data_IF_464070417500
#
_entry.id   IF_464070417500
#
_cell.length_a   1.000
_cell.length_b   1.000
_cell.length_c   1.000
_cell.angle_alpha   90.00
_cell.angle_beta   90.00
_cell.angle_gamma   90.00
#
_symmetry.space_group_name_H-M   'P 1'
#
loop_
_entity.id
_entity.type
_entity.pdbx_description
1 polymer ?
#
# COMPACT_ATOMS: atom_id res chain seq x y z
N UNK A 1 -26.59 -27.09 2.54
CA UNK A 1 -26.47 -25.55 2.18
C UNK A 1 -27.39 -24.92 1.82
N UNK A 2 -27.52 -23.60 2.61
CA UNK A 2 -28.33 -22.76 2.32
C UNK A 2 -28.53 -21.73 1.24
N UNK A 3 -29.68 -21.65 0.44
CA UNK A 3 -29.57 -20.67 -0.69
C UNK A 3 -30.65 -19.66 -0.76
N UNK A 4 -29.94 -18.57 -1.30
CA UNK A 4 -30.19 -17.45 -1.12
C UNK A 4 -31.74 -16.85 -1.78
N UNK A 5 -32.37 -16.32 -1.50
CA UNK A 5 -33.64 -15.95 -2.11
C UNK A 5 -33.38 -14.66 -3.24
N UNK A 6 -33.88 -14.59 -4.19
CA UNK A 6 -33.58 -13.83 -5.29
C UNK A 6 -33.62 -12.39 -5.28
N UNK A 7 -34.62 -12.47 -4.03
CA UNK A 7 -34.85 -11.01 -3.62
C UNK A 7 -33.30 -10.51 -2.73
N UNK A 8 -32.65 -11.31 -1.52
CA UNK A 8 -31.46 -11.36 -1.32
C UNK A 8 -30.70 -11.20 -2.42
N UNK A 9 -30.54 -11.64 -3.78
CA UNK A 9 -29.44 -11.68 -4.71
C UNK A 9 -29.75 -10.22 -5.31
N UNK A 10 -30.89 -9.64 -5.51
CA UNK A 10 -31.18 -8.84 -6.34
C UNK A 10 -30.62 -7.47 -5.38
N UNK A 11 -30.73 -7.68 -4.38
CA UNK A 11 -30.08 -5.83 -3.03
C UNK A 11 -28.49 -6.42 -2.80
N UNK A 12 -27.73 -7.57 -2.86
CA UNK A 12 -26.85 -7.72 -2.93
C UNK A 12 -26.27 -7.35 -4.07
N UNK A 13 -26.76 -7.57 -5.53
CA UNK A 13 -25.96 -6.93 -6.88
C UNK A 13 -26.82 -5.73 -7.11
N UNK A 14 -27.49 -4.78 -6.10
CA UNK A 14 -28.38 -3.54 -6.53
C UNK A 14 -26.53 -2.50 -6.60
N UNK A 15 -27.41 -1.83 -7.92
CA UNK A 15 -26.44 -0.80 -8.31
C UNK A 15 -25.92 0.36 -7.44
N UNK A 16 -27.04 0.83 -6.56
CA UNK A 16 -26.58 1.92 -5.74
C UNK A 16 -25.42 1.04 -4.20
N UNK A 17 -25.44 -0.09 -4.40
CA UNK A 17 -24.32 -0.85 -3.19
C UNK A 17 -22.82 -1.28 -3.75
N UNK A 18 -22.93 -0.15 -5.18
CA UNK A 18 -21.51 -0.74 -5.94
C UNK A 18 -21.06 -2.39 -5.76
N UNK A 19 -20.93 -3.33 -6.05
CA UNK A 19 -20.67 -4.37 -5.16
C UNK A 19 -19.46 -5.00 -5.84
N UNK A 20 -19.54 -4.26 -7.31
CA UNK A 20 -18.05 -4.88 -7.94
C UNK A 20 -16.65 -3.81 -7.80
N UNK A 21 -15.87 -4.56 -8.41
CA UNK A 21 -14.81 -3.48 -8.80
C UNK A 21 -15.29 -1.66 -9.06
N UNK A 22 -13.88 -1.04 -8.14
CA UNK A 22 -13.96 0.26 -9.28
C UNK A 22 -13.29 -0.21 -10.56
N UNK A 23 -14.05 0.33 -11.49
CA UNK A 23 -13.70 0.19 -12.80
C UNK A 23 -12.37 1.14 -13.21
N UNK A 24 -11.21 1.25 -13.93
CA UNK A 24 -10.37 2.00 -14.34
C UNK A 24 -10.93 2.93 -15.20
N UNK A 25 -11.16 4.44 -15.44
CA UNK A 25 -11.42 5.26 -16.10
C UNK A 25 -10.09 4.92 -17.73
N UNK A 26 -10.51 5.86 -18.77
CA UNK A 26 -9.00 5.57 -20.11
C UNK A 26 -8.19 6.62 -19.47
N UNK A 27 -8.36 7.61 -18.31
CA UNK A 27 -7.43 8.32 -18.19
C UNK A 27 -6.51 7.65 -17.05
N UNK A 28 -6.77 6.53 -16.64
CA UNK A 28 -5.43 5.91 -15.68
C UNK A 28 -4.24 5.84 -16.19
N UNK A 29 -4.70 5.28 -17.32
CA UNK A 29 -3.06 5.25 -18.20
C UNK A 29 -2.45 6.45 -18.75
N UNK A 30 -2.82 6.87 -19.21
CA UNK A 30 -2.43 8.64 -19.37
C UNK A 30 -1.82 9.48 -17.66
N UNK A 31 -2.63 9.13 -16.78
CA UNK A 31 -1.95 9.56 -15.19
C UNK A 31 -1.08 8.61 -15.09
N UNK A 32 -1.35 7.14 -14.86
CA UNK A 32 0.46 6.86 -14.23
C UNK A 32 1.79 7.02 -15.71
N UNK A 33 1.32 7.03 -17.09
CA UNK A 33 2.60 7.82 -17.57
C UNK A 33 2.85 8.84 -17.04
N UNK A 34 1.98 9.74 -16.68
CA UNK A 34 2.28 11.37 -16.23
C UNK A 34 3.10 10.79 -15.00
N UNK A 35 2.61 10.07 -14.24
CA UNK A 35 3.62 9.80 -12.89
C UNK A 35 4.67 9.33 -12.88
N UNK A 36 4.79 8.17 -13.42
CA UNK A 36 6.32 7.47 -13.90
C UNK A 36 7.52 8.40 -14.67
N UNK A 37 6.83 9.38 -15.68
CA UNK A 37 7.49 10.58 -16.80
C UNK A 37 8.05 11.74 -15.27
N UNK A 38 7.25 12.51 -14.15
CA UNK A 38 7.59 13.11 -13.51
C UNK A 38 8.14 12.33 -12.24
N UNK A 39 8.31 11.18 -11.98
CA UNK A 39 9.25 10.49 -10.95
C UNK A 39 10.28 10.53 -11.51
N UNK A 40 10.46 10.22 -12.87
CA UNK A 40 11.80 9.85 -13.45
C UNK A 40 12.68 11.65 -13.78
N UNK A 41 11.95 12.67 -13.92
CA UNK A 41 12.47 14.14 -13.79
C UNK A 41 12.41 14.46 -12.24
N UNK A 42 12.13 13.80 -11.19
CA UNK A 42 12.36 14.13 -9.68
C UNK A 42 13.46 13.16 -9.31
N UNK A 43 13.84 12.05 -9.92
CA UNK A 43 14.97 10.99 -9.65
C UNK A 43 14.42 9.98 -8.52
N UNK A 44 12.80 9.93 -8.33
CA UNK A 44 12.24 8.82 -7.57
C UNK A 44 11.88 7.79 -9.07
N UNK A 45 12.79 6.32 -8.18
CA UNK A 45 13.06 4.89 -8.68
C UNK A 45 11.95 4.49 -9.00
N UNK A 46 11.61 3.38 -9.77
CA UNK A 46 10.57 2.88 -9.86
C UNK A 46 9.96 2.04 -8.50
N UNK A 47 10.68 1.35 -7.78
CA UNK A 47 9.87 0.73 -6.86
C UNK A 47 8.73 1.83 -6.02
N UNK A 48 9.35 2.70 -5.60
CA UNK A 48 8.64 4.29 -4.91
C UNK A 48 7.59 4.73 -5.96
N UNK A 49 7.50 5.10 -7.24
CA UNK A 49 6.15 5.22 -7.39
C UNK A 49 5.11 3.75 -7.92
N UNK A 50 5.78 2.99 -8.31
CA UNK A 50 5.11 1.34 -7.89
C UNK A 50 4.24 1.07 -7.35
N UNK A 51 5.10 1.48 -6.08
CA UNK A 51 4.48 1.11 -4.50
C UNK A 51 3.37 2.15 -4.24
N UNK A 52 3.39 3.60 -4.57
CA UNK A 52 2.76 4.75 -4.11
C UNK A 52 1.11 4.17 -5.32
N UNK A 53 1.36 4.14 -6.74
CA UNK A 53 0.63 3.77 -7.54
C UNK A 53 -0.53 2.49 -7.24
N UNK A 54 0.28 1.01 -6.47
CA UNK A 54 -0.22 0.20 -6.08
C UNK A 54 -1.52 0.47 -5.19
N UNK A 55 -0.53 0.85 -4.16
CA UNK A 55 -1.42 1.01 -2.67
C UNK A 55 -2.64 2.12 -3.09
N UNK A 56 -2.57 2.79 -4.03
CA UNK A 56 -3.69 3.34 -4.48
C UNK A 56 -4.61 2.83 -5.19
N UNK A 57 -4.47 2.11 -6.32
CA UNK A 57 -5.53 1.14 -6.77
C UNK A 57 -5.68 -0.17 -5.71
N UNK A 58 -4.92 -0.71 -4.81
CA UNK A 58 -5.68 -1.34 -4.02
C UNK A 58 -6.75 -0.86 -3.22
N UNK A 59 -6.47 0.36 -2.86
CA UNK A 59 -7.55 0.98 -1.66
C UNK A 59 -8.84 1.37 -2.44
N UNK A 60 -8.61 1.69 -3.62
CA UNK A 60 -9.99 2.16 -4.64
C UNK A 60 -10.26 0.96 -4.93
N UNK A 61 -10.08 -0.59 -5.04
CA UNK A 61 -10.24 -1.57 -5.42
C UNK A 61 -10.59 -1.67 -6.56
N UNK A 62 -9.63 -1.47 -7.53
CA UNK A 62 -9.17 -1.08 -8.88
C UNK A 62 -8.39 -2.27 -9.57
N UNK A 63 -8.79 -3.09 -9.97
CA UNK A 63 -7.31 -4.40 -9.95
C UNK A 63 -6.89 -3.50 -11.75
N UNK A 64 -7.68 -3.49 -12.46
CA UNK A 64 -7.04 -2.58 -14.00
C UNK A 64 -5.94 -1.70 -13.92
N UNK A 65 -6.08 -1.33 -12.89
CA UNK A 65 -5.20 -0.15 -12.69
C UNK A 65 -3.95 -0.39 -12.22
N UNK A 66 -3.86 -1.67 -11.39
CA UNK A 66 -2.88 -2.31 -10.97
C UNK A 66 -2.20 -3.68 -12.20
N UNK A 67 -3.11 -3.66 -12.76
CA UNK A 67 -2.48 -4.33 -14.33
C UNK A 67 -1.64 -3.23 -14.97
N UNK A 68 -2.41 -2.29 -15.24
CA UNK A 68 -1.71 -1.22 -16.25
C UNK A 68 -0.43 -0.87 -15.37
N UNK A 69 0.11 -0.40 -14.46
CA UNK A 69 0.87 -0.36 -13.25
C UNK A 69 2.47 -1.25 -13.56
N UNK A 70 1.09 -2.76 -13.81
CA UNK A 70 2.98 -3.39 -14.43
C UNK A 70 3.40 -3.75 -15.43
N UNK A 71 2.57 -2.85 -16.35
CA UNK A 71 3.00 -3.12 -17.46
C UNK A 71 3.43 -2.03 -18.09
N UNK A 72 3.64 -0.95 -17.43
CA UNK A 72 4.21 0.32 -17.41
C UNK A 72 5.36 0.17 -16.53
N UNK A 73 5.95 -0.62 -15.14
CA UNK A 73 6.98 -0.93 -14.84
C UNK A 73 7.58 -1.85 -15.65
N UNK A 74 7.25 -2.34 -16.59
CA UNK A 74 7.96 -3.22 -17.98
C UNK A 74 7.72 -2.99 -19.59
N UNK A 75 8.02 -1.42 -19.28
CA UNK A 75 7.30 -1.16 -20.61
C UNK A 75 8.98 -0.31 -20.87
N UNK A 76 9.69 0.17 -19.80
CA UNK A 76 10.64 0.73 -19.68
C UNK A 76 11.98 -0.31 -19.81
N UNK A 77 13.34 0.19 -20.59
CA UNK A 77 14.34 -0.55 -20.09
C UNK A 77 14.82 -0.97 -18.63
N UNK A 78 13.79 -1.54 -17.53
CA UNK A 78 14.03 -1.39 -16.16
C UNK A 78 15.29 -2.76 -15.63
N UNK A 79 15.74 -2.22 -14.85
CA UNK A 79 17.05 -3.47 -14.67
C UNK A 79 16.20 -4.55 -13.53
N UNK A 80 14.85 -4.22 -13.27
CA UNK A 80 13.99 -5.33 -12.62
C UNK A 80 13.40 -6.02 -13.71
N UNK A 81 13.71 -7.50 -13.86
CA UNK A 81 12.66 -8.77 -14.22
C UNK A 81 11.56 -8.29 -14.22
N UNK A 82 10.19 -8.66 -14.97
CA UNK A 82 8.66 -8.61 -14.95
C UNK A 82 8.51 -9.02 -13.42
N UNK A 83 9.18 -10.66 -13.02
CA UNK A 83 8.53 -11.21 -11.57
C UNK A 83 8.81 -10.53 -10.75
N UNK A 84 9.98 -9.67 -10.60
CA UNK A 84 10.60 -8.96 -9.70
C UNK A 84 9.65 -7.35 -9.29
N UNK A 85 8.74 -7.19 -10.22
CA UNK A 85 7.83 -6.02 -10.25
C UNK A 85 7.08 -6.41 -9.91
N UNK A 86 6.11 -7.77 -10.31
CA UNK A 86 4.56 -8.42 -10.15
C UNK A 86 4.65 -8.61 -8.09
N UNK A 87 6.09 -9.07 -7.92
CA UNK A 87 6.05 -9.54 -6.52
C UNK A 87 6.05 -7.86 -5.56
N UNK A 88 6.85 -7.01 -6.21
CA UNK A 88 6.81 -6.19 -5.48
C UNK A 88 4.95 -5.59 -5.39
N UNK A 89 4.84 -5.49 -6.33
CA UNK A 89 2.79 -4.82 -7.02
C UNK A 89 2.28 -6.06 -5.61
N UNK A 90 2.01 -7.73 -5.11
CA UNK A 90 2.07 -8.36 -4.45
C UNK A 90 2.28 -8.08 -2.76
N UNK A 91 3.79 -8.17 -2.95
CA UNK A 91 3.66 -7.34 -1.66
C UNK A 91 3.35 -6.11 -1.01
N UNK A 92 2.95 -5.08 -2.21
CA UNK A 92 2.45 -3.58 -1.33
C UNK A 92 0.99 -3.81 -1.31
N UNK A 93 0.17 -4.61 -2.09
CA UNK A 93 -1.21 -5.15 -2.21
C UNK A 93 -1.19 -5.90 -1.11
N UNK A 94 -0.68 -6.59 -0.36
CA UNK A 94 -0.93 -7.47 0.90
C UNK A 94 -0.41 -6.58 2.27
N UNK A 95 0.76 -5.37 1.97
CA UNK A 95 0.88 -4.68 3.07
C UNK A 95 -0.35 -3.51 3.33
N UNK A 96 -1.32 -3.31 2.29
CA UNK A 96 -2.47 -2.56 2.44
C UNK A 96 -3.95 -3.03 3.06
N UNK A 97 -3.54 -4.48 3.39
CA UNK A 97 -4.60 -5.09 4.52
C UNK A 97 -4.24 -3.91 5.96
N UNK A 98 -3.14 -3.49 6.07
CA UNK A 98 -3.38 -2.54 7.46
C UNK A 98 -4.25 -1.32 7.51
N UNK A 99 -4.25 -0.79 6.16
CA UNK A 99 -5.08 0.35 6.06
C UNK A 99 -6.24 0.11 5.60
N UNK A 100 -6.90 -0.35 4.24
CA UNK A 100 -7.98 -0.67 3.50
C UNK A 100 -8.70 -2.01 3.93
N UNK A 101 -8.29 -2.61 4.81
CA UNK A 101 -9.02 -3.65 5.21
C UNK A 101 -8.73 -4.76 4.08
N UNK A 102 -8.87 -6.27 4.57
CA UNK A 102 -8.99 -7.55 3.78
C UNK A 102 -9.89 -7.96 2.52
N UNK A 103 -11.18 -7.83 2.30
CA UNK A 103 -11.21 -7.56 1.27
C UNK A 103 -10.67 -6.52 -0.10
N UNK A 104 -10.77 -5.85 0.20
CA UNK A 104 -9.84 -5.54 -0.71
C UNK A 104 -8.63 -5.98 -1.66
N UNK A 105 -8.16 -5.51 -0.60
CA UNK A 105 -6.52 -6.75 -0.86
C UNK A 105 -7.11 -8.51 -1.94
N UNK A 106 -7.76 -9.20 -0.76
CA UNK A 106 -8.34 -10.42 -1.54
C UNK A 106 -8.74 -10.00 -3.42
N UNK A 107 -9.36 -8.82 -3.08
CA UNK A 107 -9.83 -8.70 -4.78
C UNK A 107 -9.24 -8.61 -5.66
N UNK A 108 -8.01 -7.28 -5.67
CA UNK A 108 -7.13 -6.83 -6.50
C UNK A 108 -6.16 -7.36 -6.44
N UNK A 109 -5.28 -8.56 -5.16
CA UNK A 109 -4.37 -9.22 -5.10
C UNK A 109 -4.80 -10.80 -6.55
N UNK A 110 -6.31 -10.91 -6.30
CA UNK A 110 -6.61 -11.62 -6.91
C UNK A 110 -7.08 -12.00 -8.71
N UNK A 111 -7.32 -10.31 -8.63
CA UNK A 111 -7.60 -10.19 -9.89
C UNK A 111 -6.39 -9.86 -10.64
N UNK A 112 -5.10 -9.19 -10.30
CA UNK A 112 -3.91 -8.95 -10.62
C UNK A 112 -2.99 -10.10 -10.77
N UNK A 113 -3.06 -11.37 -10.15
CA UNK A 113 -2.50 -12.47 -10.74
C UNK A 113 -3.27 -13.33 -11.92
N UNK A 114 -4.45 -13.21 -11.92
CA UNK A 114 -5.26 -13.43 -13.36
C UNK A 114 -4.96 -12.83 -14.43
N UNK A 115 -4.44 -11.91 -13.78
CA UNK A 115 -3.74 -10.89 -15.38
C UNK A 115 -2.95 -11.08 -15.50
N UNK A 116 -1.70 -11.66 -15.38
CA UNK A 116 0.01 -11.66 -15.25
C UNK A 116 0.10 -12.71 -16.53
N UNK A 117 0.84 -12.26 -17.06
CA UNK A 117 1.35 -13.21 -17.99
C UNK A 117 1.96 -14.97 -17.59
N UNK A 118 1.75 -15.93 -18.24
CA UNK A 118 1.74 -17.16 -17.44
C UNK A 118 3.23 -17.10 -17.25
N UNK A 119 4.34 -17.21 -18.09
CA UNK A 119 5.90 -16.80 -17.92
C UNK A 119 5.86 -16.40 -16.08
N UNK A 120 5.86 -15.09 -16.19
CA UNK A 120 5.97 -14.62 -14.90
C UNK A 120 4.70 -15.07 -13.93
N UNK A 121 3.65 -15.28 -13.80
CA UNK A 121 2.50 -16.09 -12.80
C UNK A 121 3.20 -17.08 -12.64
N UNK A 122 3.69 -18.02 -13.57
CA UNK A 122 4.48 -19.50 -12.77
C UNK A 122 5.93 -19.46 -12.01
N UNK A 123 6.28 -18.13 -12.43
CA UNK A 123 7.66 -18.08 -11.49
C UNK A 123 7.50 -17.15 -10.17
N UNK A 124 6.38 -16.84 -9.80
CA UNK A 124 5.92 -16.09 -8.42
C UNK A 124 6.12 -16.59 -7.32
N UNK A 125 6.77 -16.49 -6.32
CA UNK A 125 6.79 -17.02 -4.77
C UNK A 125 5.34 -17.71 -4.48
N UNK A 126 5.34 -18.92 -4.26
CA UNK A 126 4.34 -19.73 -3.49
C UNK A 126 4.45 -20.14 -1.93
N UNK A 127 5.61 -19.20 -1.92
CA UNK A 127 6.10 -19.88 -0.44
C UNK A 127 5.52 -18.70 0.86
N UNK A 128 4.87 -19.42 2.05
CA UNK A 128 4.51 -18.69 3.24
C UNK A 128 5.84 -18.17 3.82
N UNK A 129 5.71 -16.74 4.26
CA UNK A 129 7.00 -15.68 4.88
C UNK A 129 6.34 -15.16 6.21
N UNK A 130 5.36 -15.48 6.48
CA UNK A 130 4.78 -14.54 7.34
C UNK A 130 4.05 -15.55 9.00
N UNK A 131 4.32 -16.75 8.73
CA UNK A 131 3.69 -17.52 9.70
C UNK A 131 4.27 -17.72 10.87
N UNK A 132 3.72 -17.08 12.43
CA UNK A 132 3.92 -17.09 13.31
C UNK A 132 4.51 -18.66 13.76
N UNK A 133 5.16 -18.60 14.31
CA UNK A 133 6.19 -20.18 14.71
C UNK A 133 6.76 -19.96 16.36
N UNK A 134 6.40 -20.84 17.17
CA UNK A 134 7.27 -21.06 18.26
C UNK A 134 8.42 -20.63 18.58
N UNK A 135 9.48 -20.70 17.43
CA UNK A 135 10.79 -20.35 16.88
C UNK A 135 10.95 -19.38 16.59
N UNK A 136 9.69 -17.95 15.95
CA UNK A 136 9.68 -16.77 15.58
C UNK A 136 8.95 -15.78 15.81
N UNK A 137 8.33 -16.34 17.33
CA UNK A 137 7.04 -15.45 17.79
C UNK A 137 7.93 -14.02 18.44
N UNK A 138 8.60 -14.28 19.04
CA UNK A 138 9.17 -13.09 19.78
C UNK A 138 9.95 -11.99 19.02
N UNK A 139 10.91 -12.72 17.99
CA UNK A 139 11.72 -11.64 17.38
C UNK A 139 10.70 -11.16 16.36
N UNK A 140 9.52 -11.66 15.82
CA UNK A 140 8.62 -10.78 15.35
C UNK A 140 7.77 -10.15 15.83
N UNK A 141 7.49 -9.89 16.78
CA UNK A 141 6.90 -9.34 18.08
C UNK A 141 7.59 -7.78 17.99
N UNK A 142 9.47 -8.14 18.40
CA UNK A 142 10.27 -7.36 18.55
C UNK A 142 10.70 -6.32 17.24
N UNK A 143 10.03 -7.01 16.11
CA UNK A 143 10.45 -6.25 14.82
C UNK A 143 9.08 -5.59 14.43
N UNK A 144 7.89 -5.94 15.21
CA UNK A 144 6.88 -4.87 15.20
C UNK A 144 7.05 -3.50 15.73
N UNK A 145 7.70 -4.13 16.80
CA UNK A 145 7.76 -2.81 17.96
C UNK A 145 8.93 -1.68 17.54
N UNK A 146 9.89 -2.37 17.17
CA UNK A 146 10.62 -1.49 16.45
C UNK A 146 10.29 -0.65 15.18
N UNK A 147 9.48 -1.09 14.28
CA UNK A 147 9.06 -0.52 13.41
C UNK A 147 8.42 0.35 14.17
N UNK A 148 7.07 0.10 14.64
CA UNK A 148 6.62 1.48 15.06
C UNK A 148 7.43 2.28 16.13
N UNK A 149 8.51 1.84 16.37
CA UNK A 149 8.94 2.85 17.03
C UNK A 149 10.00 3.95 16.25
N UNK A 150 10.17 3.53 15.10
CA UNK A 150 10.99 4.44 14.00
C UNK A 150 9.91 5.02 13.20
N UNK A 151 8.59 4.75 13.26
CA UNK A 151 7.89 5.38 12.49
C UNK A 151 7.08 6.87 13.39
N UNK A 152 6.86 6.47 14.77
CA UNK A 152 6.46 7.25 15.91
C UNK A 152 7.57 7.93 17.09
N UNK A 153 8.70 7.71 16.40
CA UNK A 153 9.90 8.41 17.06
C UNK A 153 9.74 9.58 17.61
N UNK A 154 9.44 9.32 19.65
CA UNK A 154 9.50 10.83 20.24
C UNK A 154 7.95 10.71 20.58
N UNK A 155 7.01 9.70 20.05
CA UNK A 155 5.48 10.15 20.45
C UNK A 155 5.02 8.13 20.71
N UNK A 156 5.79 7.45 20.49
CA UNK A 156 5.56 6.21 20.21
C UNK A 156 4.76 5.48 20.92
N UNK A 157 5.00 5.60 22.44
CA UNK A 157 4.77 5.10 23.84
C UNK A 157 3.39 5.71 24.19
N UNK A 158 3.23 7.30 23.99
CA UNK A 158 2.35 8.03 24.37
C UNK A 158 0.98 7.48 23.61
N UNK A 159 1.54 7.92 21.97
CA UNK A 159 0.43 7.45 21.07
C UNK A 159 0.09 5.86 21.36
N UNK A 160 0.81 4.83 21.88
CA UNK A 160 0.24 3.24 22.55
C UNK A 160 -0.59 3.45 23.59
N UNK A 161 -0.03 4.66 24.83
CA UNK A 161 -1.35 4.54 25.92
C UNK A 161 -2.50 5.21 25.45
N UNK A 162 -2.54 6.10 24.39
CA UNK A 162 -3.92 7.02 24.20
C UNK A 162 -4.52 5.54 23.30
N UNK A 163 -4.24 5.07 22.55
CA UNK A 163 -4.58 3.67 22.33
C UNK A 163 -5.75 3.15 22.72
N UNK A 164 -4.72 2.69 23.99
CA UNK A 164 -5.02 1.51 25.17
C UNK A 164 -6.62 2.38 25.60
N UNK A 165 -6.25 3.18 25.91
CA UNK A 165 -7.54 4.11 26.57
C UNK A 165 -9.18 4.15 25.89
N UNK A 166 -8.89 3.88 24.42
CA UNK A 166 -10.55 3.65 23.39
C UNK A 166 -10.25 2.07 23.72
N UNK A 167 -9.24 1.62 23.72
CA UNK A 167 -9.72 -0.19 23.98
C UNK A 167 -8.27 -1.01 24.31
N UNK A 168 -7.83 -1.87 25.39
CA UNK A 168 -6.53 -2.25 25.17
C UNK A 168 -6.36 -2.99 24.49
N UNK A 169 -6.78 -4.17 23.67
CA UNK A 169 -6.48 -4.51 22.88
C UNK A 169 -5.80 -4.09 21.88
N UNK A 170 -6.25 -2.48 21.63
CA UNK A 170 -6.03 -2.18 19.79
C UNK A 170 -4.66 -1.75 20.41
N UNK A 171 -3.89 -1.88 20.57
CA UNK A 171 -2.22 -1.30 20.68
C UNK A 171 -1.44 -3.02 20.55
N UNK A 172 -2.05 -3.79 21.10
CA UNK A 172 -1.67 -4.98 20.95
C UNK A 172 -2.02 -5.43 19.55
N UNK A 173 -2.53 -5.36 18.71
CA UNK A 173 -3.79 -5.72 17.79
C UNK A 173 -2.86 -5.13 16.64
N UNK A 174 -2.44 -3.90 16.92
CA UNK A 174 -1.85 -2.49 15.93
C UNK A 174 -0.06 -3.28 15.94
N UNK A 175 0.47 -3.37 17.30
CA UNK A 175 1.85 -3.83 17.08
C UNK A 175 1.70 -5.22 16.60
N UNK A 176 1.25 -6.12 17.27
CA UNK A 176 1.13 -7.62 16.34
C UNK A 176 0.94 -8.05 15.31
N UNK A 177 0.08 -7.74 15.18
CA UNK A 177 -0.82 -8.57 13.49
C UNK A 177 -0.35 -7.34 12.57
N UNK A 178 -0.28 -5.89 12.75
CA UNK A 178 -0.08 -4.92 11.70
C UNK A 178 1.49 -4.95 11.74
N UNK A 179 2.04 -4.45 12.43
CA UNK A 179 3.56 -3.32 12.36
C UNK A 179 4.38 -4.74 12.42
N UNK A 180 4.12 -6.35 13.33
CA UNK A 180 4.74 -7.10 13.23
C UNK A 180 4.53 -8.33 12.42
N UNK A 181 3.69 -8.48 11.88
CA UNK A 181 3.35 -10.02 11.12
C UNK A 181 3.31 -9.32 9.52
N UNK A 182 2.53 -8.04 9.50
CA UNK A 182 2.50 -7.65 8.05
C UNK A 182 3.60 -6.44 7.22
N UNK A 183 3.50 -5.46 8.15
CA UNK A 183 4.51 -4.62 7.56
C UNK A 183 5.42 -4.43 7.96
N UNK A 184 6.08 -5.30 9.26
CA UNK A 184 7.47 -5.74 8.84
C UNK A 184 8.20 -6.57 7.59
N UNK A 185 9.25 -6.50 7.31
CA UNK A 185 9.32 -7.79 6.06
C UNK A 185 9.65 -8.54 7.43
N UNK A 186 9.85 -10.12 6.70
CA UNK A 186 10.03 -11.31 7.18
C UNK A 186 11.91 -11.34 7.33
N UNK A 187 12.37 -11.49 8.43
CA UNK A 187 14.06 -12.20 8.33
C UNK A 187 14.03 -13.03 7.65
N UNK A 188 15.23 -13.14 6.70
CA UNK A 188 16.06 -14.14 5.99
C UNK A 188 14.95 -15.15 5.11
N UNK A 189 14.08 -13.87 4.26
CA UNK A 189 13.23 -14.08 3.46
C UNK A 189 14.27 -14.31 2.27
N UNK A 190 13.85 -15.39 1.50
CA UNK A 190 14.23 -15.95 0.21
C UNK A 190 13.69 -15.64 -1.37
N UNK A 191 12.69 -15.30 -1.10
CA UNK A 191 11.93 -15.35 -2.51
C UNK A 191 10.18 -14.12 -2.02
N UNK A 192 9.81 -13.55 -2.96
CA UNK A 192 9.34 -12.38 -3.19
C UNK A 192 10.16 -11.10 -3.21
N UNK A 193 9.35 -9.73 -2.77
CA UNK A 193 9.64 -8.96 -2.61
C UNK A 193 10.06 -8.21 -1.03
N UNK A 194 11.07 -7.75 -0.99
CA UNK A 194 11.11 -6.63 0.63
C UNK A 194 10.64 -5.42 -0.35
N UNK A 195 9.86 -4.78 1.00
CA UNK A 195 9.14 -3.38 0.67
C UNK A 195 9.89 -2.44 1.65
N UNK A 196 10.69 -2.69 2.65
CA UNK A 196 11.47 -2.48 3.45
C UNK A 196 10.61 -1.14 4.17
N UNK A 197 11.71 -0.46 4.81
CA UNK A 197 11.60 0.67 5.92
C UNK A 197 10.45 2.25 5.41
N UNK A 198 11.30 2.28 4.24
CA UNK A 198 11.26 3.91 2.91
C UNK A 198 9.82 3.32 2.35
N UNK A 199 9.56 2.37 1.68
CA UNK A 199 8.21 1.94 1.02
C UNK A 199 6.89 1.63 1.35
N UNK A 200 7.13 0.65 3.03
CA UNK A 200 6.16 0.22 3.54
C UNK A 200 5.43 2.17 4.44
N UNK A 201 6.82 3.08 4.69
CA UNK A 201 5.76 4.59 4.86
C UNK A 201 5.03 4.78 3.71
N UNK A 202 5.71 4.58 2.10
CA UNK A 202 4.47 4.82 0.94
C UNK A 202 3.50 4.07 1.06
N UNK A 203 3.48 2.96 1.24
CA UNK A 203 2.02 1.89 1.43
C UNK A 203 1.51 2.93 2.45
N UNK A 204 1.22 3.06 3.26
CA UNK A 204 0.51 3.61 4.48
C UNK A 204 -0.17 5.00 4.20
N UNK A 205 1.11 5.90 3.39
CA UNK A 205 0.85 7.40 2.93
C UNK A 205 -0.39 7.62 1.71
N UNK A 206 -0.30 6.37 0.85
CA UNK A 206 -0.98 6.40 -0.43
C UNK A 206 -1.89 5.86 0.01
N UNK A 207 -2.34 4.66 1.09
CA UNK A 207 -3.43 4.29 1.33
C UNK A 207 -4.30 4.66 2.25
N UNK A 208 -3.92 5.05 3.09
CA UNK A 208 -4.52 6.69 3.81
C UNK A 208 -4.88 7.64 3.34
N UNK A 209 -4.33 8.01 2.01
CA UNK A 209 -4.68 9.32 1.23
C UNK A 209 -5.96 9.30 0.84
N UNK A 210 -5.65 8.09 0.12
CA UNK A 210 -6.62 7.05 -1.02
C UNK A 210 -8.32 7.09 -0.32
N UNK A 211 -8.36 7.43 1.21
CA UNK A 211 -9.48 7.12 1.93
C UNK A 211 -10.00 8.82 2.87
N UNK A 212 -11.48 8.43 3.14
CA UNK A 212 -11.65 9.39 3.58
C UNK A 212 -11.51 9.38 5.15
N UNK A 213 -11.80 10.52 6.23
CA UNK A 213 -11.35 10.17 7.25
C UNK A 213 -10.49 10.06 8.09
N UNK A 214 -8.64 9.96 7.36
CA UNK A 214 -7.89 9.29 8.26
C UNK A 214 -6.97 10.61 8.50
N UNK A 215 -6.97 11.89 7.83
CA UNK A 215 -6.38 13.18 8.03
C UNK A 215 -4.80 12.66 8.98
N UNK A 216 -5.14 12.43 10.32
CA UNK A 216 -4.12 12.67 11.30
C UNK A 216 -3.35 11.01 11.49
N UNK A 217 -3.70 10.50 10.66
CA UNK A 217 -2.71 9.45 9.96
C UNK A 217 -2.11 9.56 8.98
N UNK A 218 -2.23 9.96 8.26
CA UNK A 218 -1.09 10.46 6.55
C UNK A 218 -0.44 11.33 7.18
N UNK A 219 -0.81 12.53 8.10
CA UNK A 219 0.19 13.22 9.05
C UNK A 219 1.34 12.73 9.66
N UNK A 220 1.04 11.40 10.20
CA UNK A 220 1.90 10.78 11.22
C UNK A 220 2.83 9.92 10.20
N UNK A 221 2.06 9.34 9.20
CA UNK A 221 3.02 8.27 8.58
C UNK A 221 3.98 9.15 7.25
N UNK A 222 3.67 10.54 7.32
CA UNK A 222 4.31 11.46 6.58
C UNK A 222 5.77 12.02 7.13
N UNK A 223 5.55 12.50 8.81
CA UNK A 223 6.58 12.11 9.61
C UNK A 223 7.13 11.08 9.85
N UNK A 224 6.52 9.87 9.98
CA UNK A 224 7.51 8.98 9.87
C UNK A 224 8.38 8.33 8.77
N UNK A 225 8.40 9.03 7.82
CA UNK A 225 9.11 9.20 6.19
C UNK A 225 10.06 9.66 6.47
N UNK A 226 9.65 11.17 6.87
CA UNK A 226 10.91 12.10 7.30
C UNK A 226 11.54 11.54 8.72
N UNK A 227 11.45 11.29 9.54
CA UNK A 227 12.06 10.49 10.36
C UNK A 227 12.68 9.52 10.17
N UNK A 228 12.38 8.54 9.58
CA UNK A 228 13.62 7.55 8.52
C UNK A 228 14.92 8.06 8.39
N UNK A 229 14.55 9.30 7.15
CA UNK A 229 15.85 9.95 6.72
C UNK A 229 17.03 10.88 7.73
N UNK A 230 15.88 11.44 9.01
CA UNK A 230 16.67 12.24 10.08
C UNK A 230 17.54 11.61 10.69
N UNK A 231 16.98 10.18 11.24
CA UNK A 231 17.44 9.44 11.70
C UNK A 231 18.33 8.37 11.52
N UNK A 232 18.42 7.72 10.18
CA UNK A 232 19.08 6.86 9.52
C UNK A 232 18.28 5.42 9.32
N UNK A 233 17.45 5.10 9.59
CA UNK A 233 16.46 4.03 9.77
C UNK A 233 16.69 3.80 7.97
N UNK A 234 16.35 4.80 7.49
CA UNK A 234 16.17 4.26 6.10
C UNK A 234 17.12 3.96 5.47
N UNK A 235 18.66 3.62 6.05
CA UNK A 235 20.07 3.42 5.47
C UNK A 235 20.36 2.18 6.64
N UNK A 236 19.76 2.13 7.38
CA UNK A 236 19.87 0.89 8.42
C UNK A 236 20.69 -0.88 7.67
N UNK A 237 21.32 -1.23 8.40
CA UNK A 237 21.67 -2.36 7.95
C UNK A 237 20.37 -3.76 7.54
N UNK A 238 20.74 -4.11 6.06
CA UNK A 238 19.45 -4.54 5.01
C UNK A 238 18.27 -4.14 4.80
N UNK A 239 18.26 -2.53 4.96
CA UNK A 239 17.45 -2.29 3.77
C UNK A 239 18.16 -1.98 2.97
N UNK A 240 17.00 -1.81 1.64
CA UNK A 240 16.89 -1.52 0.56
C UNK A 240 17.41 0.11 0.16
N UNK A 241 18.60 0.87 -0.19
CA UNK A 241 17.94 1.70 -1.00
C UNK A 241 17.29 2.27 -1.77
N UNK A 242 16.29 3.22 -1.07
CA UNK A 242 15.22 3.67 -2.29
C UNK A 242 15.78 4.90 -3.49
N UNK A 243 15.63 4.97 -4.52
CA UNK A 243 16.20 5.90 -5.13
C UNK A 243 15.32 7.29 -5.63
N UNK A 244 15.61 8.43 -5.00
CA UNK A 244 15.24 9.36 -4.42
C UNK A 244 13.88 9.30 -3.21
N UNK A 245 14.32 8.77 -2.03
CA UNK A 245 13.54 8.01 -1.01
C UNK A 245 13.93 9.77 -0.30
N UNK A 246 15.16 10.13 -0.24
CA UNK A 246 15.11 11.49 0.61
C UNK A 246 14.10 12.50 0.58
N UNK A 247 14.63 12.79 -0.68
CA UNK A 247 14.03 13.91 -1.75
C UNK A 247 12.44 14.01 -1.39
N UNK A 248 11.95 12.57 -1.55
CA UNK A 248 10.76 12.06 -1.15
C UNK A 248 10.04 12.52 0.60
N UNK A 249 11.36 12.31 1.81
CA UNK A 249 10.56 12.86 2.80
C UNK A 249 11.37 14.00 2.89
N UNK A 250 11.50 15.16 1.65
CA UNK A 250 11.41 16.60 2.00
C UNK A 250 10.03 17.27 1.56
N UNK A 251 9.73 18.89 2.04
CA UNK A 251 8.69 19.18 1.41
C UNK A 251 8.03 19.41 0.18
N UNK A 252 8.95 19.68 -0.74
CA UNK A 252 8.41 19.23 -1.89
C UNK A 252 7.97 17.53 -2.60
N UNK A 253 9.04 16.82 -1.98
CA UNK A 253 8.60 15.32 -2.23
C UNK A 253 7.17 15.04 -1.56
N UNK A 254 6.94 15.49 -0.46
CA UNK A 254 5.74 15.37 0.36
C UNK A 254 4.76 15.98 -0.38
N UNK A 255 4.63 17.32 -0.92
CA UNK A 255 3.84 17.89 -1.73
C UNK A 255 3.75 16.90 -3.00
N UNK A 256 4.75 16.56 -3.47
CA UNK A 256 4.59 15.93 -4.59
C UNK A 256 4.05 14.49 -4.75
N UNK A 257 4.34 13.90 -3.74
CA UNK A 257 3.50 12.46 -3.53
C UNK A 257 2.06 12.33 -3.39
N UNK A 258 1.66 13.51 -2.66
CA UNK A 258 0.35 13.85 -2.07
C UNK A 258 -0.54 13.87 -3.17
N UNK A 259 -0.57 15.29 -4.19
CA UNK A 259 -0.90 15.85 -5.59
C UNK A 259 -0.69 14.28 -6.59
N UNK A 260 0.13 13.50 -6.56
CA UNK A 260 -0.05 12.63 -7.69
C UNK A 260 -0.76 11.33 -7.07
N UNK A 261 -1.02 11.03 -5.56
CA UNK A 261 -2.00 10.51 -5.08
C UNK A 261 -3.26 10.82 -5.36
N UNK A 262 -3.70 12.27 -4.94
CA UNK A 262 -4.57 12.62 -5.56
C UNK A 262 -5.40 12.43 -6.77
N UNK A 263 -4.04 12.85 -7.87
CA UNK A 263 -4.61 13.11 -9.42
C UNK A 263 -4.96 11.51 -9.73
N UNK A 264 -4.04 10.43 -9.05
CA UNK A 264 -4.61 8.82 -9.62
C UNK A 264 -6.02 8.91 -8.90
N UNK A 265 -5.97 9.41 -7.51
CA UNK A 265 -7.65 9.13 -6.93
C UNK A 265 -9.15 9.68 -8.22
N UNK A 266 -8.49 10.64 -8.00
CA UNK A 266 -9.49 11.21 -8.89
C UNK A 266 -9.72 10.71 -10.57
N UNK A 267 -8.69 10.38 -11.21
CA UNK A 267 -8.94 9.74 -12.38
C UNK A 267 -9.81 8.29 -12.70
N UNK A 268 -9.44 6.98 -11.17
CA UNK A 268 -9.42 6.18 -10.74
C UNK A 268 -11.36 6.16 -10.37
N UNK A 269 -11.76 7.25 -9.66
CA UNK A 269 -12.69 7.84 -9.40
C UNK A 269 -13.62 8.56 -10.21
N UNK A 270 -13.54 8.65 -10.94
CA UNK A 270 -14.08 9.85 -12.08
C UNK A 270 -14.59 11.23 -11.05
N UNK A 271 -14.00 11.78 -10.03
CA UNK A 271 -14.77 12.48 -9.27
C UNK A 271 -15.73 12.39 -8.98
N UNK A 272 -16.70 10.93 -8.61
CA UNK A 272 -17.28 10.79 -7.89
C UNK A 272 -17.40 9.88 -6.52
N UNK A 273 -15.71 9.56 -6.66
CA UNK A 273 -15.58 9.37 -5.14
C UNK A 273 -15.62 7.37 -5.18
N UNK A 274 -15.55 7.18 -4.21
CA UNK A 274 -15.70 4.96 -4.07
C UNK A 274 -16.51 5.44 -2.51
N UNK A 275 -17.24 4.20 -2.02
CA UNK A 275 -17.54 3.83 -0.70
C UNK A 275 -16.78 4.09 0.20
N UNK A 276 -15.59 4.28 0.11
CA UNK A 276 -14.83 4.99 1.40
C UNK A 276 -13.90 6.53 1.34
N UNK A 277 -13.77 6.78 -0.31
CA UNK A 277 -13.60 8.03 -0.55
C UNK A 277 -14.37 8.78 -1.28
N UNK A 278 -15.86 9.22 -0.95
CA UNK A 278 -16.71 10.05 -1.74
C UNK A 278 -15.95 11.16 -2.13
N UNK A 279 -16.92 11.20 -3.74
CA UNK A 279 -15.95 11.96 -4.67
C UNK A 279 -16.17 13.74 -3.56
N UNK A 280 -14.74 14.45 -4.40
CA UNK A 280 -14.84 15.80 -3.78
C UNK A 280 -16.30 16.12 -4.71
N UNK A 281 -17.43 16.35 -4.34
CA UNK A 281 -18.58 17.02 -4.26
C UNK A 281 -18.37 18.49 -3.37
N UNK A 282 -17.83 19.83 -4.12
CA UNK A 282 -17.78 20.41 -2.95
C UNK A 282 -19.34 20.83 -2.80
N UNK A 283 -19.29 20.96 -1.19
CA UNK A 283 -20.37 21.59 -0.16
C UNK A 283 -21.24 22.95 -0.89
N UNK A 284 -22.37 22.71 -1.67
CA UNK A 284 -23.63 23.93 -1.56
C UNK A 284 -23.76 24.18 -0.35
#
# INVERSE_FOLDING_TARGET
MSKLSDAVKALINAGHAKPGYTRASADVQPALINFASSAKEKKVGLPAWVTLSTAVSATLNCPEAMTSIFHLANSSDSQRAPVQNAELIREVGLKCISFNGIPRSINTLGAFYGSLPSDVASSLSTATTREYTAANVEARKKDGLALWDQVYLGFERKLLDKLAQSHPDLPVHIINGHYGNLLSDPRGKKTGANVGRVLTSLVAIACLRSQTGVGPQVTSHVFGLRKAYENGDAHAEGQEPVEGGEWLASNDGNIWMLENIDKLVNVICCGEGTTFAPGMRAKL
#
